data_IF_252356222209
#
_entry.id   IF_252356222209
#
_cell.length_a   1.000
_cell.length_b   1.000
_cell.length_c   1.000
_cell.angle_alpha   90.00
_cell.angle_beta   90.00
_cell.angle_gamma   90.00
#
_symmetry.space_group_name_H-M   'P 1'
#
loop_
_entity.id
_entity.type
_entity.pdbx_description
1 polymer ?
#
# COMPACT_ATOMS: atom_id res chain seq x y z
N UNK A 1 41.74 -29.54 47.00
CA UNK A 1 42.36 -28.29 46.13
C UNK A 1 41.46 -28.13 45.00
N UNK A 2 40.44 -27.30 44.83
CA UNK A 2 39.46 -27.02 43.85
C UNK A 2 39.93 -25.83 42.84
N UNK A 3 40.24 -26.20 41.76
CA UNK A 3 40.78 -25.44 40.69
C UNK A 3 39.30 -24.68 40.06
N UNK A 4 39.10 -23.96 40.27
CA UNK A 4 37.85 -23.12 39.59
C UNK A 4 38.15 -22.87 38.45
N UNK A 5 38.13 -23.28 37.09
CA UNK A 5 38.02 -22.36 36.10
C UNK A 5 36.60 -21.58 35.88
N UNK A 6 37.15 -20.69 35.65
CA UNK A 6 36.07 -19.70 35.27
C UNK A 6 36.35 -19.48 33.65
N UNK A 7 35.40 -19.60 33.15
CA UNK A 7 35.08 -19.53 31.75
C UNK A 7 34.48 -18.34 30.96
N UNK A 8 35.05 -17.61 30.81
CA UNK A 8 33.80 -16.07 30.15
C UNK A 8 33.90 -16.25 28.91
N UNK A 9 32.65 -16.45 28.23
CA UNK A 9 32.46 -16.67 26.96
C UNK A 9 31.45 -14.93 26.44
N UNK A 10 32.49 -14.02 26.04
CA UNK A 10 32.04 -12.51 25.46
C UNK A 10 31.09 -12.86 24.09
N UNK A 11 29.92 -12.72 24.18
CA UNK A 11 29.40 -12.56 22.78
C UNK A 11 29.45 -11.55 22.15
N UNK A 12 30.70 -10.87 21.24
CA UNK A 12 30.23 -9.54 20.47
C UNK A 12 29.16 -9.76 19.50
N UNK A 13 28.24 -9.35 19.43
CA UNK A 13 27.52 -9.04 18.62
C UNK A 13 27.52 -8.13 17.34
N UNK A 14 27.89 -8.50 16.00
CA UNK A 14 28.20 -7.49 15.42
C UNK A 14 26.34 -7.18 14.70
N UNK A 15 26.28 -6.06 14.54
CA UNK A 15 25.24 -5.43 14.00
C UNK A 15 25.93 -5.10 12.64
N UNK A 16 25.77 -5.61 11.97
CA UNK A 16 25.62 -5.40 10.24
C UNK A 16 24.76 -4.46 9.98
N UNK A 17 25.64 -2.90 9.82
CA UNK A 17 24.75 -2.22 9.13
C UNK A 17 24.16 -2.72 7.78
N UNK A 18 22.89 -2.63 7.72
CA UNK A 18 22.76 -2.48 6.20
C UNK A 18 22.76 -1.56 6.17
N UNK A 19 23.61 -1.32 4.70
CA UNK A 19 23.35 -0.48 3.68
C UNK A 19 22.11 -0.95 2.88
N UNK A 20 20.92 0.13 2.94
CA UNK A 20 20.15 0.34 2.32
C UNK A 20 20.38 1.29 0.96
N UNK A 21 20.61 1.20 0.10
CA UNK A 21 20.76 1.98 -1.00
C UNK A 21 19.45 2.10 -1.45
N UNK A 22 19.07 3.27 -1.17
CA UNK A 22 17.46 3.78 -2.12
C UNK A 22 17.83 3.46 -3.41
N UNK A 23 17.70 2.99 -4.40
CA UNK A 23 17.13 3.52 -5.59
C UNK A 23 16.32 4.40 -6.08
N UNK A 24 15.91 5.83 -6.37
CA UNK A 24 15.49 6.66 -6.68
C UNK A 24 14.63 6.00 -7.40
N UNK A 25 13.45 6.67 -7.47
CA UNK A 25 12.11 6.43 -7.75
C UNK A 25 12.28 6.52 -9.50
N UNK A 26 11.43 5.52 -10.27
CA UNK A 26 11.96 5.86 -11.77
C UNK A 26 10.47 5.34 -12.47
N UNK A 27 9.94 5.79 -13.58
CA UNK A 27 9.22 5.38 -14.69
C UNK A 27 9.86 5.74 -16.22
N UNK A 28 9.61 4.50 -16.96
CA UNK A 28 9.93 4.72 -18.03
C UNK A 28 8.84 4.09 -18.93
N UNK A 29 8.92 4.47 -20.51
CA UNK A 29 7.56 3.99 -21.40
C UNK A 29 8.45 4.59 -22.74
N UNK A 30 7.84 3.40 -23.59
CA UNK A 30 7.72 4.12 -24.71
C UNK A 30 6.08 4.13 -24.91
N UNK A 31 6.14 5.83 -26.28
CA UNK A 31 5.47 6.79 -26.79
C UNK A 31 5.00 6.62 -27.92
N UNK A 32 4.02 6.42 -28.63
CA UNK A 32 3.69 6.62 -30.06
C UNK A 32 2.52 7.46 -30.00
N UNK A 33 2.12 8.50 -30.95
CA UNK A 33 0.92 8.91 -31.07
C UNK A 33 1.21 8.75 -32.66
N UNK A 34 -0.59 8.20 -32.76
CA UNK A 34 -1.20 7.80 -34.41
C UNK A 34 -0.09 7.10 -34.76
N UNK A 35 0.82 6.71 -35.87
CA UNK A 35 1.38 6.11 -36.84
C UNK A 35 2.80 6.70 -36.59
N UNK A 36 2.83 8.23 -35.72
CA UNK A 36 4.13 8.41 -35.68
C UNK A 36 5.40 8.02 -35.38
N UNK A 37 6.75 8.79 -34.87
CA UNK A 37 7.93 8.21 -34.50
C UNK A 37 7.40 7.42 -32.95
N UNK A 38 8.21 6.46 -32.72
CA UNK A 38 8.15 6.08 -30.98
C UNK A 38 9.28 7.02 -30.41
N UNK A 39 9.13 7.41 -29.49
CA UNK A 39 9.74 8.12 -28.29
C UNK A 39 9.39 7.99 -26.68
N UNK A 40 11.12 7.17 -26.77
CA UNK A 40 11.27 6.82 -25.32
C UNK A 40 11.22 7.94 -24.51
N UNK A 41 10.48 7.67 -23.30
CA UNK A 41 10.85 8.70 -22.28
C UNK A 41 10.74 8.34 -20.99
N UNK A 42 11.50 8.84 -20.12
CA UNK A 42 11.79 8.41 -18.32
C UNK A 42 11.52 9.43 -17.67
N UNK A 43 11.44 9.57 -16.60
CA UNK A 43 11.57 10.24 -15.44
C UNK A 43 11.48 9.52 -14.06
N UNK A 44 12.06 10.65 -12.90
CA UNK A 44 12.35 10.50 -11.70
C UNK A 44 11.49 11.11 -10.49
N UNK A 45 10.72 12.32 -11.42
CA UNK A 45 9.71 13.17 -10.44
C UNK A 45 8.56 12.33 -10.57
N UNK A 46 7.77 11.62 -9.60
CA UNK A 46 7.40 10.66 -9.40
C UNK A 46 6.16 11.19 -8.09
N UNK A 47 4.97 10.92 -7.92
CA UNK A 47 4.14 11.37 -7.14
C UNK A 47 2.55 10.46 -7.18
N UNK A 48 2.62 9.44 -5.85
CA UNK A 48 1.61 8.91 -5.67
C UNK A 48 0.44 9.70 -4.73
N UNK A 49 -0.42 8.72 -4.37
CA UNK A 49 -2.07 9.18 -4.35
C UNK A 49 -2.50 7.77 -3.83
N UNK A 50 -2.80 7.64 -2.68
CA UNK A 50 -3.51 6.27 -1.90
C UNK A 50 -4.88 7.40 -1.55
N UNK A 51 -6.19 6.40 -2.25
CA UNK A 51 -7.67 6.98 -1.82
C UNK A 51 -8.22 5.89 -1.46
N UNK A 52 -9.04 5.07 -0.93
CA UNK A 52 -9.63 3.75 -0.62
C UNK A 52 -8.35 2.72 -1.09
N UNK A 53 -9.30 2.25 -1.95
CA UNK A 53 -8.22 0.65 -2.61
C UNK A 53 -7.97 1.27 -4.33
N UNK A 54 -7.87 2.52 -4.28
CA UNK A 54 -7.52 3.59 -5.72
C UNK A 54 -5.68 3.82 -5.04
N UNK A 55 -5.13 2.94 -6.11
CA UNK A 55 -3.57 3.50 -6.43
C UNK A 55 -3.19 4.76 -7.49
N UNK A 56 -3.04 6.14 -7.35
CA UNK A 56 -2.55 7.00 -8.47
C UNK A 56 -0.90 7.25 -8.63
N UNK A 57 0.14 6.85 -9.69
CA UNK A 57 1.46 7.32 -9.69
C UNK A 57 0.94 8.47 -10.86
N UNK A 58 1.68 9.14 -10.27
CA UNK A 58 1.59 10.68 -11.20
C UNK A 58 3.13 10.84 -11.53
N UNK A 59 3.43 10.40 -12.80
CA UNK A 59 5.26 10.62 -13.28
C UNK A 59 5.11 11.95 -14.20
N UNK A 60 6.10 13.28 -13.03
CA UNK A 60 5.37 14.37 -14.46
C UNK A 60 6.94 14.52 -15.05
N UNK A 61 6.97 14.42 -16.67
CA UNK A 61 8.11 14.44 -17.22
C UNK A 61 8.52 15.81 -17.61
N UNK A 62 7.69 16.51 -17.36
CA UNK A 62 7.95 18.30 -17.46
C UNK A 62 7.36 19.10 -16.60
N UNK A 63 8.08 20.17 -15.53
CA UNK A 63 7.41 20.85 -14.72
C UNK A 63 8.16 22.22 -14.88
N UNK A 64 8.89 22.68 -16.04
CA UNK A 64 8.93 23.64 -16.39
C UNK A 64 7.65 24.75 -15.79
N UNK A 65 6.45 24.45 -16.40
CA UNK A 65 5.03 25.43 -16.07
C UNK A 65 4.23 24.43 -14.98
N UNK A 66 3.96 24.85 -13.88
CA UNK A 66 3.60 24.78 -12.66
C UNK A 66 2.07 24.40 -12.92
N UNK A 67 1.63 25.44 -13.45
CA UNK A 67 0.10 25.37 -13.93
C UNK A 67 -0.37 24.35 -15.13
N UNK A 68 0.42 24.10 -15.71
CA UNK A 68 0.33 22.42 -16.92
C UNK A 68 1.67 21.88 -16.85
N UNK A 69 2.00 20.89 -16.01
CA UNK A 69 2.47 19.84 -16.24
C UNK A 69 2.56 18.79 -17.52
N UNK A 70 3.66 18.94 -18.01
CA UNK A 70 3.41 17.22 -18.93
C UNK A 70 3.23 16.12 -18.42
N UNK A 71 2.53 15.31 -17.85
CA UNK A 71 2.90 13.88 -16.95
C UNK A 71 2.14 13.00 -17.28
N UNK A 72 2.22 11.61 -16.70
CA UNK A 72 1.31 10.39 -17.04
C UNK A 72 0.14 10.28 -15.77
N UNK A 73 -0.47 9.96 -15.43
CA UNK A 73 -1.14 9.20 -14.52
C UNK A 73 -1.53 8.33 -14.88
N UNK A 74 -0.97 6.99 -14.08
CA UNK A 74 -1.31 5.74 -13.93
C UNK A 74 -2.15 5.24 -12.65
N UNK A 75 -3.56 4.56 -13.00
CA UNK A 75 -4.84 4.54 -12.01
C UNK A 75 -4.96 3.13 -11.78
N UNK A 76 -4.46 2.62 -10.31
CA UNK A 76 -4.61 1.13 -10.14
C UNK A 76 -5.97 1.42 -9.22
N UNK A 77 -7.16 0.87 -10.00
CA UNK A 77 -8.23 0.30 -9.58
C UNK A 77 -8.30 -0.65 -8.53
N UNK A 78 -9.13 -0.54 -6.78
CA UNK A 78 -9.24 -1.72 -6.68
C UNK A 78 -7.48 -2.23 -6.27
N UNK A 79 -6.55 -1.31 -5.87
CA UNK A 79 -5.43 -2.03 -5.61
C UNK A 79 -5.17 -2.67 -4.55
N UNK A 80 -4.75 -3.81 -4.65
CA UNK A 80 -4.48 -4.82 -2.92
C UNK A 80 -3.23 -5.35 -3.20
N UNK A 81 -1.98 -4.90 -3.70
CA UNK A 81 -0.94 -5.43 -3.78
C UNK A 81 -0.02 -6.03 -4.93
N UNK A 82 0.58 -7.37 -5.60
CA UNK A 82 1.22 -7.74 -6.24
C UNK A 82 -0.02 -8.49 -7.19
N UNK A 83 -0.46 -7.94 -8.40
CA UNK A 83 -1.13 -8.64 -9.46
C UNK A 83 -1.24 -7.61 -10.99
N UNK A 84 -2.30 -8.06 -11.61
CA UNK A 84 -2.54 -7.47 -12.73
C UNK A 84 -3.98 -6.39 -12.61
N UNK A 85 -3.78 -5.41 -13.39
CA UNK A 85 -4.60 -3.86 -12.92
C UNK A 85 -5.33 -3.35 -14.44
N UNK A 86 -6.06 -3.88 -14.83
CA UNK A 86 -7.03 -3.14 -16.27
C UNK A 86 -6.33 -1.69 -15.54
N UNK A 87 -6.07 -1.19 -16.89
CA UNK A 87 -5.94 0.59 -16.69
C UNK A 87 -7.56 0.82 -17.69
N UNK A 88 -8.08 2.12 -17.37
CA UNK A 88 -9.20 2.86 -17.84
C UNK A 88 -9.37 4.40 -17.82
N UNK A 89 -9.93 4.96 -17.49
CA UNK A 89 -10.65 5.91 -17.66
C UNK A 89 -9.72 6.96 -16.82
N UNK A 90 -9.20 6.75 -15.76
CA UNK A 90 -8.59 7.61 -14.41
C UNK A 90 -7.30 7.60 -14.82
N UNK A 91 -6.77 6.67 -16.09
CA UNK A 91 -5.10 6.63 -16.44
C UNK A 91 -4.86 7.69 -17.61
N UNK A 92 -4.19 8.70 -17.59
CA UNK A 92 -3.88 9.89 -18.71
C UNK A 92 -2.39 9.64 -18.87
N UNK A 93 -2.35 10.61 -19.84
CA UNK A 93 -1.29 11.27 -20.72
C UNK A 93 -1.77 12.63 -21.20
N UNK A 94 -0.65 13.31 -20.27
CA UNK A 94 -0.77 14.91 -20.89
C UNK A 94 0.28 15.41 -21.71
N UNK A 95 0.19 15.79 -23.03
CA UNK A 95 1.54 15.82 -24.04
C UNK A 95 1.64 17.49 -24.21
N UNK A 96 0.72 17.96 -23.55
CA UNK A 96 1.20 19.65 -23.44
C UNK A 96 -0.05 20.26 -22.80
N UNK A 97 0.20 21.61 -23.06
CA UNK A 97 -0.50 22.99 -22.15
C UNK A 97 -2.02 23.27 -22.08
N UNK A 98 -2.35 22.66 -23.07
CA UNK A 98 -3.69 23.06 -23.72
C UNK A 98 -4.72 21.66 -22.59
N UNK A 99 -6.01 21.71 -22.70
CA UNK A 99 -7.02 20.67 -21.60
C UNK A 99 -7.21 19.50 -22.61
N UNK A 100 -7.32 19.83 -24.01
CA UNK A 100 -7.46 18.89 -25.36
C UNK A 100 -6.29 18.13 -25.41
N UNK A 101 -5.13 18.37 -24.57
CA UNK A 101 -3.69 17.79 -25.01
C UNK A 101 -3.65 16.83 -23.99
N UNK A 102 -5.05 16.31 -23.57
CA UNK A 102 -4.96 15.00 -22.58
C UNK A 102 -5.43 13.85 -23.56
N UNK A 103 -4.98 12.42 -23.57
CA UNK A 103 -5.46 11.55 -23.89
C UNK A 103 -5.66 10.74 -22.36
N UNK A 104 -6.84 9.96 -23.07
CA UNK A 104 -7.70 9.00 -22.04
C UNK A 104 -7.08 7.77 -22.61
N UNK A 105 -7.18 6.57 -21.50
CA UNK A 105 -7.08 5.50 -21.21
C UNK A 105 -8.36 4.76 -21.96
N UNK A 106 -8.59 4.25 -23.28
CA UNK A 106 -9.74 3.65 -23.37
C UNK A 106 -9.44 1.63 -22.93
N UNK A 107 -7.75 0.94 -23.34
CA UNK A 107 -7.56 -0.20 -23.09
C UNK A 107 -6.31 -0.42 -22.69
N UNK A 108 -5.98 -1.21 -21.76
CA UNK A 108 -4.36 -1.27 -21.56
C UNK A 108 -4.52 -2.00 -19.63
N UNK A 109 -3.55 -2.69 -19.12
CA UNK A 109 -3.09 -3.06 -18.34
C UNK A 109 -1.80 -2.46 -17.68
N UNK A 110 -1.47 -2.70 -16.02
CA UNK A 110 -0.22 -2.37 -15.98
C UNK A 110 -0.01 -4.07 -14.64
N UNK A 111 0.69 -4.39 -14.64
CA UNK A 111 1.58 -5.22 -13.62
C UNK A 111 2.16 -4.75 -12.14
N UNK A 112 1.72 -5.01 -11.91
CA UNK A 112 2.53 -5.12 -10.22
C UNK A 112 3.37 -6.61 -10.04
N UNK A 113 4.70 -6.33 -9.67
CA UNK A 113 5.29 -7.79 -10.09
C UNK A 113 5.69 -7.95 -8.79
N UNK A 114 5.98 -7.11 -7.40
CA UNK A 114 6.78 -7.10 -6.82
C UNK A 114 6.54 -6.05 -5.63
N UNK A 115 6.52 -6.00 -4.63
CA UNK A 115 6.40 -5.25 -3.31
C UNK A 115 7.98 -5.48 -2.59
N UNK A 116 8.81 -4.45 -2.70
CA UNK A 116 9.70 -4.57 -1.50
C UNK A 116 9.55 -4.42 0.20
N UNK A 117 9.26 -5.23 0.62
CA UNK A 117 8.66 -5.19 1.98
C UNK A 117 9.82 -4.08 3.04
N UNK A 118 10.90 -4.30 2.69
CA UNK A 118 11.82 -3.47 3.74
C UNK A 118 11.52 -1.98 3.34
N UNK A 119 11.87 -1.33 1.72
CA UNK A 119 12.13 -0.12 1.48
C UNK A 119 10.56 0.09 0.95
N UNK A 120 9.26 -0.56 1.48
CA UNK A 120 7.93 -0.19 0.42
C UNK A 120 8.42 0.28 -1.06
N UNK A 121 9.49 -0.11 -1.41
CA UNK A 121 9.54 0.10 -3.39
C UNK A 121 8.38 -0.95 -4.06
N UNK A 122 7.32 -0.77 -4.83
CA UNK A 122 6.88 -1.47 -6.14
C UNK A 122 7.45 -1.40 -7.14
N UNK A 123 7.14 -2.58 -8.02
CA UNK A 123 7.87 -2.44 -9.43
C UNK A 123 6.58 -3.10 -10.05
N UNK A 124 6.89 -2.45 -11.42
CA UNK A 124 5.75 -3.52 -12.01
C UNK A 124 5.89 -3.03 -13.65
N UNK A 125 5.40 -3.18 -14.63
CA UNK A 125 5.13 -2.43 -15.92
C UNK A 125 3.41 -2.39 -16.49
N UNK A 126 3.65 -1.51 -17.39
CA UNK A 126 2.19 -1.29 -18.32
C UNK A 126 2.24 -1.01 -19.53
N UNK A 127 1.24 -1.05 -20.09
CA UNK A 127 0.83 -0.74 -21.52
C UNK A 127 -0.65 -0.74 -21.57
N UNK A 128 -0.60 0.47 -22.12
CA UNK A 128 -2.02 1.24 -22.60
C UNK A 128 -2.33 2.06 -23.85
N UNK A 129 -3.36 2.22 -24.13
CA UNK A 129 -3.89 2.59 -25.45
C UNK A 129 -4.86 3.79 -25.06
N UNK A 130 -4.73 5.08 -25.74
CA UNK A 130 -5.49 5.84 -25.23
C UNK A 130 -6.13 7.40 -26.57
N UNK A 131 -6.92 7.62 -26.15
CA UNK A 131 -7.31 8.96 -27.18
C UNK A 131 -7.74 10.04 -26.41
N UNK A 132 -7.72 10.89 -27.84
CA UNK A 132 -7.94 12.80 -27.29
C UNK A 132 -8.10 12.91 -28.57
N UNK A 133 -9.71 14.11 -28.08
CA UNK A 133 -10.15 14.68 -28.99
C UNK A 133 -10.11 16.20 -28.66
N UNK A 134 -9.17 16.58 -30.05
CA UNK A 134 -8.29 17.86 -30.02
C UNK A 134 -9.67 18.65 -30.12
N UNK A 135 -9.49 20.30 -29.82
CA UNK A 135 -10.65 21.22 -29.95
C UNK A 135 -10.89 21.63 -31.53
N UNK A 136 -10.17 21.64 -32.82
CA UNK A 136 -10.47 21.35 -33.71
C UNK A 136 -11.04 19.76 -34.62
N UNK A 137 -11.98 19.31 -33.49
CA UNK A 137 -12.00 17.88 -33.96
C UNK A 137 -11.69 17.20 -34.17
N UNK A 138 -10.21 17.14 -33.67
CA UNK A 138 -9.26 15.63 -34.78
C UNK A 138 -9.07 15.17 -33.53
N UNK A 139 -9.42 13.67 -33.92
CA UNK A 139 -9.01 12.00 -32.80
C UNK A 139 -7.34 12.01 -32.78
N UNK A 140 -6.89 12.02 -32.01
CA UNK A 140 -5.82 11.59 -31.84
C UNK A 140 -5.63 10.13 -30.91
N UNK A 141 -4.25 9.31 -31.51
CA UNK A 141 -4.44 7.82 -30.55
C UNK A 141 -3.12 8.01 -29.72
N UNK A 142 -2.84 7.46 -28.97
CA UNK A 142 -1.77 7.10 -28.07
C UNK A 142 -1.50 5.89 -27.82
N UNK A 143 -0.30 4.93 -28.27
CA UNK A 143 0.05 3.90 -27.91
C UNK A 143 1.49 4.08 -26.59
N UNK A 144 1.16 3.82 -25.20
CA UNK A 144 2.06 3.63 -24.01
C UNK A 144 2.55 2.00 -24.18
N UNK A 145 3.71 1.74 -24.16
CA UNK A 145 4.39 0.83 -24.09
C UNK A 145 5.26 0.58 -23.68
N UNK A 146 5.71 -0.50 -23.17
CA UNK A 146 7.13 -1.22 -22.51
C UNK A 146 7.80 -0.42 -21.27
N UNK A 147 6.13 -0.18 -20.75
CA UNK A 147 6.15 0.67 -19.62
C UNK A 147 6.58 -0.24 -18.44
N UNK A 148 7.87 0.41 -17.65
CA UNK A 148 8.40 -0.41 -16.45
C UNK A 148 8.26 1.15 -14.78
N UNK A 149 7.52 0.47 -14.13
CA UNK A 149 7.87 1.35 -12.51
C UNK A 149 8.52 0.75 -11.79
N UNK A 150 9.34 1.77 -10.88
CA UNK A 150 9.79 1.24 -9.72
C UNK A 150 9.50 3.11 -8.76
N UNK A 151 8.80 2.29 -7.84
CA UNK A 151 8.10 3.46 -7.04
C UNK A 151 7.81 3.28 -5.33
N UNK A 152 9.21 4.15 -4.64
CA UNK A 152 8.33 4.30 -3.71
C UNK A 152 7.25 4.81 -2.99
N UNK A 153 6.78 3.83 -1.80
CA UNK A 153 5.22 4.22 -1.45
C UNK A 153 5.32 4.09 -0.18
N UNK A 154 4.95 5.20 0.71
CA UNK A 154 4.89 5.16 2.27
C UNK A 154 4.02 4.20 2.67
N UNK A 155 3.88 3.27 3.38
CA UNK A 155 3.14 2.29 3.95
C UNK A 155 1.95 2.68 4.87
N UNK A 156 1.02 2.26 4.02
CA UNK A 156 -0.71 3.20 5.50
C UNK A 156 -0.54 1.72 6.48
N UNK A 157 -0.68 1.78 7.56
CA UNK A 157 -0.86 0.75 8.38
C UNK A 157 -2.35 0.24 8.35
N UNK A 158 -2.52 -0.91 7.69
CA UNK A 158 -3.74 -1.69 7.78
C UNK A 158 -3.32 -2.67 9.41
N UNK A 159 -4.98 -2.22 9.85
CA UNK A 159 -5.55 -3.70 11.09
C UNK A 159 -6.01 -4.93 10.43
N UNK A 160 -5.45 -6.10 11.10
CA UNK A 160 -6.14 -7.39 10.38
C UNK A 160 -6.51 -8.10 11.91
N UNK A 161 -7.73 -8.68 12.43
CA UNK A 161 -7.87 -8.99 13.14
C UNK A 161 -8.44 -10.38 13.10
N UNK A 162 -8.10 -11.26 14.17
CA UNK A 162 -8.15 -12.94 13.97
C UNK A 162 -8.83 -13.02 15.39
N UNK A 163 -10.36 -13.52 15.69
CA UNK A 163 -10.93 -14.37 14.61
C UNK A 163 -11.49 -13.06 13.84
N UNK A 164 -12.13 -13.73 12.67
CA UNK A 164 -13.25 -12.57 11.84
C UNK A 164 -14.30 -12.60 12.27
N UNK A 165 -15.08 -11.98 11.77
CA UNK A 165 -17.02 -11.33 12.01
C UNK A 165 -17.31 -12.97 11.79
N UNK A 166 -18.46 -13.14 12.77
CA UNK A 166 -19.08 -14.21 12.80
C UNK A 166 -18.66 -15.60 14.06
N UNK A 167 -17.60 -15.08 15.07
CA UNK A 167 -17.17 -16.14 15.81
C UNK A 167 -18.25 -16.14 16.70
N UNK A 168 -18.45 -17.45 17.09
CA UNK A 168 -19.55 -18.05 18.31
C UNK A 168 -18.58 -18.22 19.89
N UNK A 169 -19.15 -17.70 20.65
CA UNK A 169 -18.50 -18.08 21.85
C UNK A 169 -19.65 -18.00 23.47
N UNK A 170 -18.95 -18.85 23.89
CA UNK A 170 -20.38 -19.17 24.69
C UNK A 170 -19.94 -18.17 26.46
N UNK A 171 -20.78 -18.40 27.04
CA UNK A 171 -20.98 -18.21 28.65
C UNK A 171 -19.41 -18.92 29.25
N UNK A 172 -18.94 -17.74 30.19
CA UNK A 172 -17.17 -17.95 30.53
C UNK A 172 -16.32 -18.87 29.66
N UNK A 173 -16.96 -19.06 28.82
CA UNK A 173 -15.75 -19.11 27.45
C UNK A 173 -14.42 -17.84 27.11
N UNK A 174 -13.35 -17.96 27.00
CA UNK A 174 -12.33 -17.22 26.89
C UNK A 174 -11.89 -17.44 25.65
N UNK A 175 -12.41 -16.36 24.76
CA UNK A 175 -11.98 -15.93 23.40
C UNK A 175 -10.81 -15.28 23.08
N UNK A 176 -10.07 -16.02 22.35
CA UNK A 176 -8.36 -15.09 21.87
C UNK A 176 -8.57 -14.08 20.89
N UNK A 177 -8.37 -13.12 20.62
CA UNK A 177 -8.54 -12.17 19.71
C UNK A 177 -7.45 -11.45 19.00
N UNK A 178 -6.74 -12.03 18.35
CA UNK A 178 -5.08 -11.10 17.81
C UNK A 178 -5.29 -9.48 16.71
N UNK A 179 -5.30 -9.12 17.37
CA UNK A 179 -5.05 -7.92 16.16
C UNK A 179 -3.39 -7.63 15.72
N UNK A 180 -3.41 -7.74 14.61
CA UNK A 180 -1.89 -7.30 13.96
C UNK A 180 -1.84 -5.76 12.73
N UNK A 181 -1.58 -5.51 13.57
CA UNK A 181 -0.90 -4.39 13.00
C UNK A 181 0.27 -4.75 11.43
N UNK A 182 -0.42 -4.59 10.23
CA UNK A 182 0.46 -5.23 9.21
C UNK A 182 0.34 -4.11 8.49
N UNK A 183 1.78 -3.37 7.40
CA UNK A 183 2.14 -2.86 6.23
C UNK A 183 0.77 -3.24 5.14
N UNK A 184 0.03 -2.17 4.69
CA UNK A 184 -1.03 -2.08 3.70
C UNK A 184 -0.53 -3.23 2.31
N UNK A 185 -1.53 -4.12 2.21
CA UNK A 185 -1.01 -4.83 0.61
C UNK A 185 0.31 -5.51 1.20
N UNK A 186 0.92 -5.82 2.35
CA UNK A 186 1.87 -7.04 2.73
C UNK A 186 1.77 -7.40 3.49
N UNK A 187 2.39 -8.77 4.04
CA UNK A 187 2.39 -9.58 5.38
C UNK A 187 3.11 -8.88 6.74
N UNK A 188 4.02 -8.13 6.23
CA UNK A 188 4.60 -7.04 6.78
C UNK A 188 4.26 -7.18 8.20
N UNK A 189 5.10 -6.79 9.42
CA UNK A 189 4.06 -7.03 10.33
C UNK A 189 5.17 -5.49 11.21
N UNK A 190 4.15 -4.50 11.66
CA UNK A 190 4.16 -3.55 12.28
C UNK A 190 4.37 -2.83 13.57
N UNK A 191 5.68 -2.52 14.24
CA UNK A 191 5.75 -2.90 15.82
C UNK A 191 5.26 -1.08 16.19
N UNK A 192 4.90 -0.74 17.42
CA UNK A 192 5.00 0.38 17.96
C UNK A 192 3.57 1.07 17.63
N UNK A 193 2.67 0.51 16.63
CA UNK A 193 1.41 1.24 16.53
C UNK A 193 0.79 1.51 17.83
N UNK A 194 -0.21 2.05 18.01
CA UNK A 194 -1.17 2.82 19.11
C UNK A 194 -2.38 2.11 18.61
N UNK A 195 -2.97 1.26 18.99
CA UNK A 195 -4.19 0.78 19.29
C UNK A 195 -5.45 1.15 19.70
N UNK A 196 -6.42 1.34 19.62
CA UNK A 196 -7.43 1.89 20.83
C UNK A 196 -8.40 1.03 20.58
N UNK A 197 -8.97 0.46 21.22
CA UNK A 197 -9.37 -1.30 21.86
C UNK A 197 -11.12 -0.65 22.11
N UNK A 198 -12.22 -0.93 21.52
CA UNK A 198 -13.59 -1.01 22.19
C UNK A 198 -14.65 -1.72 22.13
N UNK A 199 -14.58 -2.31 22.80
CA UNK A 199 -15.70 -3.59 22.96
C UNK A 199 -16.68 -3.39 24.41
N UNK A 200 -17.86 -4.31 24.07
CA UNK A 200 -19.04 -4.70 24.84
C UNK A 200 -18.26 -4.62 26.76
N UNK A 201 -18.41 -3.86 27.65
CA UNK A 201 -17.71 -4.60 28.79
C UNK A 201 -19.17 -5.13 29.85
N UNK A 202 -20.52 -5.02 29.25
CA UNK A 202 -21.35 -6.07 29.83
C UNK A 202 -21.09 -7.29 29.37
N UNK A 203 -20.66 -7.73 28.20
CA UNK A 203 -20.25 -9.03 27.80
C UNK A 203 -18.71 -9.42 28.45
N UNK A 204 -17.76 -8.74 28.55
CA UNK A 204 -16.49 -9.35 28.74
C UNK A 204 -16.25 -8.69 30.05
N UNK A 205 -15.34 -9.98 31.03
CA UNK A 205 -15.22 -9.81 32.21
C UNK A 205 -13.64 -8.79 31.94
N UNK A 206 -13.54 -8.55 31.40
CA UNK A 206 -12.48 -7.27 30.99
C UNK A 206 -12.57 -5.82 30.49
N UNK A 207 -12.38 -4.67 31.61
CA UNK A 207 -12.76 -3.98 30.65
C UNK A 207 -11.76 -3.12 29.38
N UNK A 208 -12.65 -2.32 28.54
CA UNK A 208 -11.94 -1.91 27.42
C UNK A 208 -11.16 -0.75 27.73
N UNK A 209 -9.57 -0.86 26.74
CA UNK A 209 -8.69 0.05 27.08
C UNK A 209 -8.23 0.59 26.15
N UNK A 210 -8.41 2.15 26.38
CA UNK A 210 -8.14 3.31 25.91
C UNK A 210 -7.17 3.39 24.72
N UNK A 211 -6.15 2.49 25.05
CA UNK A 211 -4.54 2.12 24.54
C UNK A 211 -3.97 1.49 24.60
N UNK A 212 -3.76 0.52 23.45
CA UNK A 212 -2.85 -0.77 24.00
C UNK A 212 -1.72 -0.39 22.56
N UNK A 213 0.12 -0.38 22.80
CA UNK A 213 0.83 -0.47 22.25
C UNK A 213 1.18 -1.54 21.52
N UNK A 214 1.18 -2.02 20.66
CA UNK A 214 1.99 -3.04 19.66
C UNK A 214 3.15 -3.38 19.33
N UNK A 215 4.15 -3.59 20.41
CA UNK A 215 5.12 -3.61 20.48
C UNK A 215 5.87 -4.54 19.28
N UNK A 216 5.40 -5.63 19.34
CA UNK A 216 5.89 -6.80 18.30
C UNK A 216 5.39 -6.78 16.81
N UNK A 217 4.13 -5.61 16.86
CA UNK A 217 3.17 -5.84 16.19
C UNK A 217 1.89 -5.76 16.34
N UNK A 218 1.54 -7.08 17.04
CA UNK A 218 0.33 -7.94 17.40
C UNK A 218 0.08 -7.32 19.19
N UNK A 219 -1.32 -7.74 19.09
CA UNK A 219 -1.74 -7.43 20.07
C UNK A 219 -2.59 -8.56 20.20
N UNK A 220 -2.65 -9.12 21.45
CA UNK A 220 -3.50 -10.57 21.78
C UNK A 220 -4.17 -9.59 22.90
N UNK A 221 -5.40 -10.20 22.58
CA UNK A 221 -6.60 -10.14 23.68
C UNK A 221 -6.96 -11.30 24.00
N UNK A 222 -6.88 -11.62 25.50
CA UNK A 222 -7.96 -12.95 25.79
C UNK A 222 -8.81 -12.39 26.56
N UNK A 223 -10.23 -12.50 26.41
CA UNK A 223 -11.38 -11.78 26.46
C UNK A 223 -12.35 -12.80 27.10
N UNK A 224 -12.41 -12.75 28.60
CA UNK A 224 -13.53 -14.18 28.85
C UNK A 224 -15.09 -13.21 29.10
N UNK A 225 -15.80 -14.36 28.33
CA UNK A 225 -17.30 -13.76 28.60
C UNK A 225 -17.89 -13.97 30.07
N UNK A 226 -18.61 -13.17 30.04
CA UNK A 226 -19.14 -13.40 31.63
C UNK A 226 -20.43 -14.67 31.69
N UNK A 227 -20.56 -14.75 32.85
CA UNK A 227 -21.58 -16.35 32.72
C UNK A 227 -23.03 -15.91 32.46
N UNK A 228 -23.51 -14.27 32.83
CA UNK A 228 -25.12 -13.79 32.65
C UNK A 228 -24.61 -12.61 31.75
N UNK A 229 -24.93 -13.17 30.19
CA UNK A 229 -25.08 -12.39 29.07
C UNK A 229 -25.72 -12.65 28.16
N UNK A 230 -26.56 -11.56 27.51
CA UNK A 230 -27.43 -11.56 26.52
C UNK A 230 -27.01 -12.02 25.44
N UNK A 231 -28.12 -13.37 25.16
CA UNK A 231 -27.50 -13.66 23.42
C UNK A 231 -27.61 -12.55 22.26
N UNK A 232 -26.41 -12.49 21.62
CA UNK A 232 -26.76 -11.70 20.20
C UNK A 232 -25.50 -11.79 19.72
N UNK A 233 -25.70 -10.84 18.50
CA UNK A 233 -24.40 -9.70 18.10
C UNK A 233 -23.56 -8.99 18.67
N UNK A 234 -22.13 -9.20 18.48
CA UNK A 234 -21.56 -7.78 19.51
C UNK A 234 -20.34 -8.07 18.27
N UNK A 235 -19.65 -6.05 18.59
CA UNK A 235 -18.61 -6.22 17.58
C UNK A 235 -17.22 -5.51 18.71
N UNK A 236 -16.78 -5.70 18.10
CA UNK A 236 -15.16 -5.47 18.92
C UNK A 236 -14.28 -4.24 17.87
N UNK A 237 -13.95 -3.54 18.27
CA UNK A 237 -13.71 -2.30 17.17
C UNK A 237 -11.96 -1.84 17.65
N UNK A 238 -11.10 -1.86 16.74
CA UNK A 238 -9.82 -2.01 16.50
C UNK A 238 -9.82 -0.29 16.04
N UNK A 239 -9.20 0.62 16.42
CA UNK A 239 -8.48 1.78 15.31
C UNK A 239 -6.86 1.90 15.74
N UNK A 240 -6.17 1.79 14.34
CA UNK A 240 -4.73 2.24 15.22
C UNK A 240 -4.61 3.62 14.21
N UNK A 241 -3.67 3.81 15.37
CA UNK A 241 -2.67 5.52 14.88
C UNK A 241 -1.35 5.48 14.97
N UNK A 242 -0.44 6.10 14.32
CA UNK A 242 0.70 5.92 14.60
C UNK A 242 1.33 7.37 15.39
#
# INVERSE_FOLDING_TARGET
MTVRHILMFGVVLLVLGASSVSAADYVRFDQQTNNGPVNARESRNIRYEMVGTSLAITVILDSTDPASPLYMKLTFRNYNGVGIYTLGSGTLWRYGQRSDQIFTCQSGQAEVTRIDSVTNRIYGTFDWYGTATLQNGTDLTVRIRDGAFDVQIKPEIQLVATPKAGTTLKPKETGVFVIAAKKRFTNTVVSGVKIALTYPSNIFETEPTDLVTATDGTIRLNLKVKESVVDGEYRIIAKGSK
#
